data_IF_806718207255
#
_entry.id   IF_806718207255
#
_cell.length_a   1.000
_cell.length_b   1.000
_cell.length_c   1.000
_cell.angle_alpha   90.00
_cell.angle_beta   90.00
_cell.angle_gamma   90.00
#
_symmetry.space_group_name_H-M   'P 1'
#
loop_
_entity.id
_entity.type
_entity.pdbx_description
1 polymer ?
#
# COMPACT_ATOMS: atom_id res chain seq x y z
N UNK A 1 84.15 70.26 54.86
CA UNK A 1 83.67 69.60 53.69
C UNK A 1 82.44 70.24 53.43
N UNK A 2 81.75 71.29 52.51
CA UNK A 2 80.38 71.34 52.48
C UNK A 2 79.91 70.69 51.17
N UNK A 3 78.94 69.79 51.57
CA UNK A 3 77.65 69.37 50.58
C UNK A 3 76.85 70.47 49.57
N UNK A 4 77.14 70.02 48.35
CA UNK A 4 76.30 70.87 47.54
C UNK A 4 74.71 70.87 47.71
N UNK A 5 74.56 71.70 48.18
CA UNK A 5 72.81 71.80 48.88
C UNK A 5 72.02 71.90 47.85
N UNK A 6 71.57 71.24 46.77
CA UNK A 6 70.86 70.75 46.00
C UNK A 6 69.98 69.58 45.44
N UNK A 7 70.71 68.64 46.09
CA UNK A 7 70.04 66.65 45.63
C UNK A 7 69.50 66.37 47.32
N UNK A 8 69.12 67.48 48.32
CA UNK A 8 68.68 66.83 49.76
C UNK A 8 67.03 67.26 49.57
N UNK A 9 66.56 67.93 48.93
CA UNK A 9 65.26 68.38 48.93
C UNK A 9 63.96 67.41 48.35
N UNK A 10 62.60 67.29 49.40
CA UNK A 10 61.55 66.62 48.92
C UNK A 10 61.42 66.41 47.91
N UNK A 11 61.54 67.91 46.87
CA UNK A 11 61.28 67.50 45.38
C UNK A 11 62.37 66.98 44.83
N UNK A 12 63.74 66.60 44.56
CA UNK A 12 63.87 66.04 43.97
C UNK A 12 63.77 63.95 44.29
N UNK A 13 63.11 63.86 45.77
CA UNK A 13 63.04 62.62 45.85
C UNK A 13 61.25 62.37 45.23
N UNK A 14 60.75 63.40 44.65
CA UNK A 14 59.82 63.52 44.44
C UNK A 14 60.04 63.02 42.72
N UNK A 15 61.13 64.02 41.99
CA UNK A 15 61.14 63.67 40.97
C UNK A 15 62.09 62.49 40.32
N UNK A 16 62.94 61.59 41.76
CA UNK A 16 63.56 60.56 41.55
C UNK A 16 62.54 59.07 41.31
N UNK A 17 61.57 59.45 42.64
CA UNK A 17 60.15 58.83 42.54
C UNK A 17 59.50 58.55 41.32
N UNK A 18 58.82 59.63 40.66
CA UNK A 18 58.29 59.91 39.32
C UNK A 18 59.68 59.47 38.12
N UNK A 19 60.66 59.28 38.20
CA UNK A 19 61.19 59.09 37.18
C UNK A 19 61.30 57.49 36.92
N UNK A 20 61.37 56.83 38.49
CA UNK A 20 61.07 55.54 38.62
C UNK A 20 59.83 54.77 37.98
N UNK A 21 58.36 55.82 38.74
CA UNK A 21 57.55 55.11 38.14
C UNK A 21 57.31 55.27 36.46
N UNK A 22 57.55 56.20 36.24
CA UNK A 22 58.08 56.00 34.53
C UNK A 22 58.99 55.36 33.56
N UNK A 23 59.98 54.44 34.42
CA UNK A 23 60.40 53.35 34.42
C UNK A 23 59.52 52.02 34.13
N UNK A 24 59.04 52.10 35.39
CA UNK A 24 58.50 50.66 35.43
C UNK A 24 57.09 50.85 34.66
N UNK A 25 56.55 51.52 34.51
CA UNK A 25 55.51 51.59 33.27
C UNK A 25 56.10 51.69 31.83
N UNK A 26 57.47 52.24 31.59
CA UNK A 26 57.60 52.00 30.37
C UNK A 26 58.22 50.29 30.12
N UNK A 27 58.72 49.49 31.13
CA UNK A 27 59.03 48.59 30.71
C UNK A 27 57.42 47.21 31.24
N UNK A 28 56.73 47.75 31.64
CA UNK A 28 55.32 47.16 31.40
C UNK A 28 54.55 47.75 30.07
N UNK A 29 54.79 48.58 29.38
CA UNK A 29 54.40 48.61 28.27
C UNK A 29 55.59 48.07 26.94
N UNK A 30 56.67 48.13 27.22
CA UNK A 30 57.74 46.69 26.71
C UNK A 30 57.07 45.48 26.95
N UNK A 31 56.75 44.94 27.36
CA UNK A 31 56.33 43.62 28.00
C UNK A 31 54.99 43.26 27.40
N UNK A 32 53.93 44.21 27.65
CA UNK A 32 53.10 44.61 26.33
C UNK A 32 53.30 43.90 25.30
N UNK A 33 54.02 44.80 24.66
CA UNK A 33 54.19 44.82 22.97
C UNK A 33 55.68 43.59 22.56
N UNK A 34 56.03 42.71 23.32
CA UNK A 34 56.85 41.79 23.11
C UNK A 34 56.10 40.91 23.26
N UNK A 35 54.90 40.37 23.97
CA UNK A 35 53.95 39.58 24.31
C UNK A 35 53.23 39.70 22.99
N UNK A 36 52.84 40.60 22.71
CA UNK A 36 51.88 40.91 21.32
C UNK A 36 52.69 40.38 19.95
N UNK A 37 53.82 40.73 19.90
CA UNK A 37 54.75 40.39 19.15
C UNK A 37 54.74 38.59 18.98
N UNK A 38 54.93 38.09 19.70
CA UNK A 38 54.79 36.71 20.05
C UNK A 38 53.46 36.03 19.59
N UNK A 39 52.54 36.64 20.19
CA UNK A 39 50.90 36.30 19.98
C UNK A 39 50.92 36.30 18.16
N UNK A 40 51.38 37.75 17.38
CA UNK A 40 51.50 38.00 16.37
C UNK A 40 52.04 36.40 15.65
N UNK A 41 53.40 36.08 16.11
CA UNK A 41 54.06 35.31 15.63
C UNK A 41 53.40 33.69 15.65
N UNK A 42 52.65 33.53 17.06
CA UNK A 42 52.23 32.15 17.33
C UNK A 42 51.27 31.99 16.22
N UNK A 43 49.85 33.37 16.17
CA UNK A 43 48.65 33.14 15.28
C UNK A 43 49.31 33.13 13.71
N UNK A 44 50.23 33.19 13.51
CA UNK A 44 50.72 33.23 11.92
C UNK A 44 51.43 31.62 11.86
N UNK A 45 51.69 30.85 12.67
CA UNK A 45 52.34 29.36 12.84
C UNK A 45 51.19 28.49 12.25
N UNK A 46 50.23 29.27 13.46
CA UNK A 46 49.03 28.55 13.70
C UNK A 46 48.36 27.94 12.00
N UNK A 47 48.56 29.85 11.22
CA UNK A 47 47.98 29.51 9.75
C UNK A 47 48.55 28.60 9.30
N UNK A 48 49.84 29.21 9.09
CA UNK A 48 50.63 28.05 8.18
C UNK A 48 50.40 26.73 8.41
N UNK A 49 50.77 26.16 9.72
CA UNK A 49 50.49 24.70 9.72
C UNK A 49 49.17 24.09 9.44
N UNK A 50 47.67 25.31 9.56
CA UNK A 50 46.95 24.59 8.79
C UNK A 50 46.89 24.08 7.45
N UNK A 51 47.91 24.58 6.58
CA UNK A 51 48.66 24.65 5.07
C UNK A 51 49.89 23.57 5.11
N UNK A 52 50.41 23.32 5.88
CA UNK A 52 51.49 22.59 6.46
C UNK A 52 50.76 21.38 7.20
N UNK A 53 50.56 20.63 6.37
CA UNK A 53 49.83 18.88 7.09
C UNK A 53 50.47 18.43 7.87
N UNK A 54 50.48 17.41 8.90
CA UNK A 54 51.24 17.22 10.44
C UNK A 54 52.32 16.31 9.37
N UNK A 55 53.14 16.55 9.72
CA UNK A 55 55.12 15.60 9.44
C UNK A 55 55.85 15.93 10.23
N UNK A 56 55.04 15.80 12.06
CA UNK A 56 56.56 15.66 13.10
C UNK A 56 56.51 15.09 14.22
N UNK A 57 56.19 13.74 14.29
CA UNK A 57 56.12 12.76 15.49
C UNK A 57 57.79 12.54 15.14
N UNK A 58 58.56 12.07 16.51
CA UNK A 58 59.98 12.29 16.76
C UNK A 58 60.96 12.85 16.83
N UNK A 59 60.99 13.60 18.02
CA UNK A 59 62.19 13.80 18.08
C UNK A 59 61.99 14.73 20.05
N UNK A 60 62.04 13.79 20.86
CA UNK A 60 62.16 14.23 22.45
C UNK A 60 62.21 12.63 23.00
N UNK A 61 63.48 12.24 23.15
CA UNK A 61 64.18 11.03 24.06
C UNK A 61 65.08 11.97 24.93
N UNK A 62 64.91 11.92 26.46
CA UNK A 62 65.69 12.21 27.53
C UNK A 62 67.33 12.17 27.42
N UNK A 63 68.40 12.73 27.40
CA UNK A 63 69.76 12.89 27.64
C UNK A 63 70.34 13.98 27.46
N UNK A 64 70.35 14.46 28.94
CA UNK A 64 71.27 15.60 29.30
C UNK A 64 71.35 15.69 31.03
N UNK A 65 72.77 14.60 30.59
CA UNK A 65 73.49 14.74 32.09
C UNK A 65 74.56 15.20 32.19
N UNK A 66 74.86 16.33 32.13
CA UNK A 66 75.82 17.11 32.58
C UNK A 66 75.47 17.77 33.94
N UNK A 67 77.11 17.24 34.42
CA UNK A 67 77.46 18.05 36.13
C UNK A 67 77.19 16.22 37.54
N UNK A 68 78.45 15.40 37.27
CA UNK A 68 78.39 15.45 38.37
C UNK A 68 80.10 15.32 38.74
N UNK A 69 80.80 15.77 39.26
CA UNK A 69 82.54 16.21 40.17
C UNK A 69 82.70 14.91 40.73
N UNK A 70 83.68 14.39 40.30
CA UNK A 70 84.38 13.87 40.49
C UNK A 70 85.74 14.55 41.38
N UNK A 71 85.39 13.91 43.07
CA UNK A 71 87.15 14.04 43.95
C UNK A 71 87.54 13.12 43.55
N UNK A 72 88.84 13.65 43.23
CA UNK A 72 90.30 12.20 43.32
C UNK A 72 90.54 12.19 44.57
N UNK A 73 91.32 10.91 45.34
CA UNK A 73 91.70 11.17 46.38
C UNK A 73 93.10 10.83 46.11
N UNK A 74 94.34 11.43 46.71
CA UNK A 74 95.48 12.00 46.54
C UNK A 74 95.88 10.71 47.89
N UNK A 75 96.79 10.00 47.53
CA UNK A 75 97.69 8.91 48.52
C UNK A 75 98.75 9.95 48.86
N UNK A 76 98.68 9.93 50.56
CA UNK A 76 99.85 10.31 51.40
C UNK A 76 100.31 9.71 51.90
N UNK A 77 100.06 7.99 51.36
CA UNK A 77 101.42 7.20 52.26
C UNK A 77 102.57 7.26 51.96
N UNK A 78 103.06 7.23 50.59
CA UNK A 78 104.40 7.20 50.52
C UNK A 78 105.66 8.20 50.68
N UNK A 79 105.35 9.26 51.62
CA UNK A 79 106.59 10.32 52.39
C UNK A 79 106.58 10.24 53.43
N UNK A 80 106.09 9.18 54.20
CA UNK A 80 106.35 8.87 55.89
C UNK A 80 107.07 8.30 56.31
N UNK A 81 108.34 8.70 56.66
CA UNK A 81 109.60 7.61 56.82
C UNK A 81 109.33 7.75 58.42
N UNK A 82 109.30 7.14 59.90
CA UNK A 82 109.79 6.88 60.56
C UNK A 82 110.83 6.88 61.42
N UNK A 83 111.32 7.84 61.97
CA UNK A 83 112.82 8.17 62.53
C UNK A 83 112.78 6.93 63.89
N UNK A 84 113.59 5.65 63.68
CA UNK A 84 113.67 5.18 64.75
C UNK A 84 115.01 4.81 65.72
N UNK A 85 115.93 5.81 65.55
CA UNK A 85 117.01 6.15 66.15
C UNK A 85 117.75 6.42 67.25
N UNK A 86 117.49 5.46 68.41
CA UNK A 86 117.72 5.85 69.91
C UNK A 86 119.25 6.62 70.25
N UNK A 87 118.85 7.82 70.67
CA UNK A 87 120.22 8.42 70.90
C UNK A 87 120.98 8.51 71.54
N UNK A 88 122.40 7.92 71.75
CA UNK A 88 123.33 7.89 72.45
C UNK A 88 123.40 8.40 73.67
N UNK A 89 123.04 8.20 75.15
CA UNK A 89 123.52 8.98 75.82
C UNK A 89 124.64 8.86 76.82
N UNK A 90 125.89 9.91 76.62
CA UNK A 90 127.09 9.76 77.33
C UNK A 90 127.06 9.63 78.94
N UNK A 91 127.71 8.88 79.69
CA UNK A 91 127.71 9.02 81.41
C UNK A 91 129.01 9.60 81.27
N UNK A 92 129.02 10.52 81.83
CA UNK A 92 129.96 11.20 82.34
C UNK A 92 130.33 11.18 83.58
N UNK A 93 131.18 10.39 84.27
CA UNK A 93 131.80 9.90 85.42
C UNK A 93 132.12 11.56 86.40
N UNK A 94 132.24 11.95 87.38
CA UNK A 94 132.73 13.28 87.74
C UNK A 94 133.60 12.61 89.49
N UNK A 95 134.47 13.32 89.31
CA UNK A 95 135.10 12.62 90.76
C UNK A 95 134.27 13.05 91.98
N UNK A 96 134.12 11.76 92.86
CA UNK A 96 133.43 12.39 93.85
C UNK A 96 134.61 12.83 95.23
N UNK A 97 134.62 13.38 95.49
CA UNK A 97 134.64 13.45 97.14
C UNK A 97 133.45 13.75 98.30
N UNK A 98 133.81 12.76 99.58
CA UNK A 98 133.12 12.40 100.09
C UNK A 98 132.50 13.78 100.88
N UNK A 99 131.13 14.61 100.41
CA UNK A 99 130.34 15.80 100.91
C UNK A 99 129.74 15.01 102.27
N UNK A 100 129.55 15.46 103.48
CA UNK A 100 129.23 15.37 104.83
C UNK A 100 128.36 16.23 104.34
N UNK A 101 126.47 15.94 104.44
CA UNK A 101 125.60 16.84 104.85
C UNK A 101 125.42 17.84 105.49
N UNK A 102 125.64 19.20 105.16
CA UNK A 102 125.64 20.77 105.48
C UNK A 102 123.76 20.36 105.92
N UNK A 103 123.57 20.92 107.66
CA UNK A 103 122.36 21.47 107.75
C UNK A 103 121.81 22.15 106.91
N UNK A 104 120.51 21.89 106.23
CA UNK A 104 119.85 23.34 105.49
C UNK A 104 119.94 24.12 106.18
N UNK A 105 120.80 25.36 106.09
CA UNK A 105 120.63 26.84 106.08
C UNK A 105 119.42 27.14 105.99
N UNK A 106 118.90 27.57 107.63
CA UNK A 106 117.42 28.38 107.19
C UNK A 106 117.77 29.19 106.06
N UNK A 107 116.59 29.41 105.25
CA UNK A 107 116.32 29.99 104.40
C UNK A 107 116.49 31.82 105.06
N UNK A 108 117.35 32.20 104.30
CA UNK A 108 117.26 33.86 104.26
C UNK A 108 116.27 34.27 103.92
N UNK A 109 115.56 35.15 104.35
CA UNK A 109 114.15 36.25 103.87
C UNK A 109 114.81 37.31 104.01
N UNK A 110 115.60 38.09 103.02
CA UNK A 110 115.91 39.30 103.64
C UNK A 110 114.93 40.64 103.98
N UNK A 111 114.97 41.06 104.99
CA UNK A 111 113.67 41.74 105.27
C UNK A 111 113.25 42.99 104.24
N UNK A 112 111.92 42.80 103.87
CA UNK A 112 111.75 44.13 102.85
C UNK A 112 112.01 45.48 103.03
N UNK A 113 113.21 45.49 102.85
CA UNK A 113 113.91 47.47 102.94
C UNK A 113 113.63 47.88 101.80
N UNK A 114 112.40 48.66 101.35
CA UNK A 114 111.57 49.77 100.60
C UNK A 114 110.18 49.66 100.78
N UNK A 115 109.40 50.63 100.66
CA UNK A 115 107.83 51.35 100.71
C UNK A 115 107.54 50.36 99.47
N UNK A 116 106.29 49.59 100.02
CA UNK A 116 105.76 48.72 99.12
C UNK A 116 105.00 49.28 98.37
N UNK A 117 104.54 50.32 97.24
CA UNK A 117 103.66 50.74 96.78
C UNK A 117 102.78 49.71 95.92
N UNK A 118 101.64 49.27 96.06
CA UNK A 118 100.73 48.96 94.88
C UNK A 118 100.04 50.47 94.26
N UNK A 119 99.95 50.22 93.23
CA UNK A 119 99.35 50.85 91.46
C UNK A 119 98.42 50.17 91.30
N UNK A 120 97.36 50.26 91.53
CA UNK A 120 96.29 49.23 90.78
C UNK A 120 94.96 50.24 90.02
N UNK A 121 95.24 49.53 88.69
CA UNK A 121 94.10 50.71 88.07
C UNK A 121 92.29 49.68 88.44
N UNK A 122 91.58 50.69 88.80
CA UNK A 122 90.31 50.37 89.20
C UNK A 122 89.48 50.13 87.72
N UNK A 123 88.33 49.55 88.14
CA UNK A 123 87.25 49.51 87.05
C UNK A 123 86.79 51.34 86.65
N UNK A 124 87.16 51.31 85.55
CA UNK A 124 86.69 52.50 84.44
C UNK A 124 87.57 53.63 84.69
N UNK A 125 88.81 53.10 85.18
CA UNK A 125 89.91 54.54 85.40
C UNK A 125 91.09 54.46 83.77
N UNK A 126 90.34 53.41 82.84
CA UNK A 126 91.27 53.58 81.35
C UNK A 126 90.26 53.41 80.60
N UNK A 127 88.88 53.58 80.32
CA UNK A 127 88.21 54.01 79.73
C UNK A 127 87.80 54.93 78.87
N UNK A 128 88.11 55.03 77.49
CA UNK A 128 87.95 55.57 76.63
C UNK A 128 86.56 55.59 75.74
N UNK A 129 85.59 56.72 75.74
CA UNK A 129 84.40 56.34 75.33
C UNK A 129 84.58 56.88 73.56
N UNK A 130 85.86 57.37 73.33
CA UNK A 130 85.36 57.65 71.73
C UNK A 130 86.27 56.37 70.82
N UNK A 131 86.87 55.70 71.74
CA UNK A 131 87.50 54.68 71.48
C UNK A 131 86.68 53.21 71.38
N UNK A 132 85.85 53.00 72.47
CA UNK A 132 85.32 51.59 72.72
C UNK A 132 84.00 51.69 71.99
N UNK A 133 82.97 53.20 71.57
CA UNK A 133 81.67 53.33 71.08
C UNK A 133 82.21 53.07 69.13
N UNK A 134 83.36 52.90 69.38
CA UNK A 134 83.54 53.04 67.36
C UNK A 134 82.67 51.86 66.68
N UNK A 135 83.19 50.42 67.17
CA UNK A 135 82.81 49.41 66.67
C UNK A 135 81.46 48.73 67.13
N UNK A 136 80.55 49.43 68.13
CA UNK A 136 79.40 49.48 68.62
C UNK A 136 79.00 50.43 67.61
N UNK A 137 79.16 51.35 66.78
CA UNK A 137 78.54 52.43 66.03
C UNK A 137 78.86 51.66 64.47
N UNK A 138 80.33 51.08 64.55
CA UNK A 138 80.18 50.82 62.55
C UNK A 138 79.18 49.58 62.51
N UNK A 139 79.31 48.52 63.59
CA UNK A 139 78.22 47.72 63.19
C UNK A 139 76.64 47.95 63.24
N UNK A 140 75.87 49.18 64.03
CA UNK A 140 74.56 49.66 63.88
C UNK A 140 74.55 50.69 62.57
N UNK A 141 75.48 51.38 62.23
CA UNK A 141 75.17 51.93 60.63
C UNK A 141 75.16 51.08 59.55
N UNK A 142 76.36 50.08 60.12
CA UNK A 142 76.57 48.80 58.67
C UNK A 142 75.10 48.07 58.80
N UNK A 143 74.90 47.45 59.54
CA UNK A 143 73.59 46.79 59.52
C UNK A 143 72.49 47.45 59.38
N UNK A 144 72.05 49.05 59.77
CA UNK A 144 70.69 49.78 59.41
C UNK A 144 71.57 50.18 57.69
N UNK A 145 71.93 50.23 57.21
CA UNK A 145 72.53 50.54 55.62
C UNK A 145 72.08 49.48 54.95
N UNK A 146 72.60 48.41 55.32
CA UNK A 146 72.24 47.52 54.95
C UNK A 146 71.17 46.34 54.54
N UNK A 147 70.54 46.37 55.72
CA UNK A 147 69.10 46.17 55.95
C UNK A 147 68.10 47.17 55.15
N UNK A 148 68.34 48.91 54.94
CA UNK A 148 67.76 49.37 54.53
C UNK A 148 68.12 49.52 52.91
N UNK A 149 69.19 48.88 52.34
CA UNK A 149 69.51 48.40 50.67
C UNK A 149 68.79 47.27 50.51
N UNK A 150 68.61 46.68 51.22
CA UNK A 150 67.88 44.90 51.60
C UNK A 150 66.08 45.55 50.88
N UNK A 151 66.02 46.22 51.84
CA UNK A 151 64.38 46.27 51.96
C UNK A 151 64.27 47.57 50.63
N UNK A 152 64.67 48.23 50.72
CA UNK A 152 64.42 48.99 48.95
C UNK A 152 64.43 47.75 47.73
N UNK A 153 65.85 47.08 47.71
CA UNK A 153 65.49 46.46 46.53
C UNK A 153 64.43 45.08 46.18
N UNK A 154 64.10 44.75 47.74
CA UNK A 154 62.95 43.42 47.83
C UNK A 154 62.14 44.44 47.28
N UNK A 155 61.37 45.71 48.04
CA UNK A 155 60.23 46.24 47.36
C UNK A 155 60.52 46.74 45.81
N UNK A 156 61.91 47.09 44.91
CA UNK A 156 61.40 47.31 43.75
C UNK A 156 60.99 46.10 42.89
N UNK A 157 62.34 45.02 43.22
CA UNK A 157 61.86 43.45 42.72
C UNK A 157 60.30 43.02 43.23
N UNK A 158 59.85 43.56 44.00
CA UNK A 158 57.94 43.15 44.50
C UNK A 158 57.01 43.96 43.14
N UNK A 159 57.37 45.61 43.31
CA UNK A 159 57.01 45.83 42.70
C UNK A 159 56.66 45.85 40.90
N UNK A 160 58.20 45.41 40.22
CA UNK A 160 58.30 44.93 39.19
C UNK A 160 57.58 43.07 38.72
N UNK A 161 57.95 42.55 39.45
CA UNK A 161 56.42 41.40 39.82
C UNK A 161 55.10 41.26 39.98
N UNK A 162 54.44 42.53 40.65
CA UNK A 162 53.48 43.36 40.48
C UNK A 162 53.07 43.07 39.39
N UNK A 163 53.60 44.31 38.59
CA UNK A 163 53.37 44.75 37.10
C UNK A 163 53.71 43.93 36.30
N UNK A 164 54.21 43.06 36.23
CA UNK A 164 54.19 41.90 35.45
C UNK A 164 53.45 40.96 35.30
N UNK A 165 52.44 40.65 36.49
CA UNK A 165 51.65 39.82 36.91
C UNK A 165 50.13 40.68 36.46
N UNK A 166 50.17 42.19 36.54
CA UNK A 166 48.88 42.91 36.26
C UNK A 166 48.77 42.38 34.73
N UNK A 167 50.46 42.66 33.62
CA UNK A 167 50.26 42.79 32.49
C UNK A 167 49.57 41.41 31.93
N UNK A 168 50.10 40.32 32.23
CA UNK A 168 49.89 38.93 32.20
C UNK A 168 48.46 38.81 32.73
N UNK A 169 47.79 39.18 33.57
CA UNK A 169 46.00 39.50 33.61
C UNK A 169 45.51 40.02 32.67
N UNK A 170 45.64 40.85 32.25
CA UNK A 170 44.96 41.82 31.84
C UNK A 170 44.93 41.07 30.26
N UNK A 171 46.09 40.85 29.85
CA UNK A 171 46.45 39.51 28.72
C UNK A 171 45.52 38.36 28.53
N UNK A 172 45.27 37.70 29.30
CA UNK A 172 45.19 36.31 29.66
C UNK A 172 43.03 36.47 29.68
N UNK A 173 43.09 37.58 30.94
CA UNK A 173 41.48 37.75 30.48
C UNK A 173 41.05 38.17 29.39
N UNK A 174 41.74 38.77 28.30
CA UNK A 174 41.49 39.06 26.86
C UNK A 174 41.38 38.11 26.00
N UNK A 175 42.22 37.19 26.59
CA UNK A 175 42.13 35.82 25.30
C UNK A 175 41.09 35.09 25.93
N UNK A 176 40.64 34.72 27.31
CA UNK A 176 39.71 34.22 27.94
C UNK A 176 38.39 34.71 26.92
N UNK A 177 38.18 36.02 27.03
CA UNK A 177 37.22 36.88 26.16
C UNK A 177 37.10 36.34 24.97
N UNK A 178 38.03 36.53 23.93
CA UNK A 178 38.41 36.18 22.42
C UNK A 178 38.06 34.70 22.59
N UNK A 179 38.29 34.00 22.98
CA UNK A 179 38.06 32.23 22.59
C UNK A 179 36.53 32.39 23.30
N UNK A 180 35.84 32.81 24.22
CA UNK A 180 34.18 32.89 24.70
C UNK A 180 33.87 33.19 23.48
N UNK A 181 34.03 34.80 22.96
CA UNK A 181 33.73 35.19 21.64
C UNK A 181 33.54 33.96 20.52
N UNK A 182 35.03 33.18 20.03
CA UNK A 182 34.91 32.12 18.94
C UNK A 182 34.37 30.91 19.06
N UNK A 183 34.28 30.37 20.07
CA UNK A 183 33.23 29.38 20.99
C UNK A 183 31.90 29.61 20.19
N UNK A 184 31.17 30.91 21.25
CA UNK A 184 29.95 31.27 20.44
C UNK A 184 29.55 31.27 18.91
N UNK A 185 30.44 31.86 18.06
CA UNK A 185 30.32 31.79 17.06
C UNK A 185 30.80 30.43 16.26
N UNK A 186 31.19 29.96 16.67
CA UNK A 186 31.43 28.32 15.88
C UNK A 186 30.51 28.02 16.34
N UNK A 187 29.91 27.58 17.51
CA UNK A 187 28.15 27.75 17.98
C UNK A 187 27.44 27.04 17.18
N UNK A 188 26.97 28.41 16.73
CA UNK A 188 26.17 29.17 15.53
C UNK A 188 26.59 28.43 14.54
N UNK A 189 27.52 28.64 13.57
CA UNK A 189 27.86 28.29 12.46
C UNK A 189 27.96 26.34 12.19
N UNK A 190 27.97 25.45 13.86
CA UNK A 190 27.78 24.49 13.60
C UNK A 190 25.67 23.97 13.93
N UNK A 191 25.31 24.93 14.78
CA UNK A 191 23.89 24.76 14.67
C UNK A 191 23.19 24.82 13.82
N UNK A 192 23.73 25.70 12.25
CA UNK A 192 22.99 26.24 11.61
C UNK A 192 23.19 25.69 10.08
N UNK A 193 24.98 25.11 10.03
CA UNK A 193 25.03 23.55 9.16
C UNK A 193 24.44 22.28 9.61
N UNK A 194 23.87 22.28 10.69
CA UNK A 194 23.23 20.85 11.24
C UNK A 194 21.74 21.18 10.76
N UNK A 195 21.05 22.25 10.74
CA UNK A 195 19.97 23.08 10.43
C UNK A 195 19.66 22.73 8.70
N UNK A 196 20.99 23.07 8.18
CA UNK A 196 21.25 23.33 6.59
C UNK A 196 21.03 21.66 5.77
N UNK A 197 22.01 20.81 6.59
CA UNK A 197 22.10 19.45 6.53
C UNK A 197 20.87 18.37 6.61
N UNK A 198 19.57 19.24 7.75
CA UNK A 198 18.59 18.65 7.94
C UNK A 198 17.74 18.82 6.55
N UNK A 199 17.50 20.24 6.48
CA UNK A 199 16.75 20.85 4.95
C UNK A 199 16.92 20.27 4.26
N UNK A 200 18.51 20.11 3.69
CA UNK A 200 18.78 19.21 2.71
C UNK A 200 18.43 17.87 2.12
N UNK A 201 18.66 17.36 3.83
CA UNK A 201 18.13 15.99 3.10
C UNK A 201 16.56 15.65 2.97
N UNK A 202 15.78 16.36 3.89
CA UNK A 202 14.15 16.68 3.68
C UNK A 202 14.36 16.78 2.32
N UNK A 203 14.62 17.43 1.82
CA UNK A 203 14.35 17.79 0.38
C UNK A 203 15.13 16.97 -0.60
N UNK A 204 16.06 16.25 -0.28
CA UNK A 204 16.24 15.42 -1.20
C UNK A 204 15.55 14.27 -1.41
N UNK A 205 15.01 13.62 -0.24
CA UNK A 205 14.22 12.64 0.17
C UNK A 205 13.07 12.99 -0.83
N UNK A 206 12.11 14.33 -0.33
CA UNK A 206 11.05 14.60 -1.50
C UNK A 206 11.35 14.54 -2.54
N UNK A 207 12.19 15.15 -2.75
CA UNK A 207 13.11 15.00 -4.74
C UNK A 207 12.85 13.99 -4.98
N UNK A 208 13.30 12.74 -4.54
CA UNK A 208 13.44 10.94 -4.88
C UNK A 208 12.01 10.70 -5.38
N UNK A 209 11.19 11.19 -4.42
CA UNK A 209 9.95 10.63 -4.04
C UNK A 209 8.58 11.05 -4.84
N UNK A 210 9.38 12.28 -5.57
CA UNK A 210 7.96 13.28 -6.91
C UNK A 210 8.97 12.77 -7.78
N UNK A 211 10.16 12.43 -8.25
CA UNK A 211 10.95 11.79 -9.46
C UNK A 211 10.40 10.60 -9.24
N UNK A 212 10.64 9.06 -8.81
CA UNK A 212 9.45 8.26 -8.74
C UNK A 212 8.05 8.28 -8.77
N UNK A 213 7.17 9.08 -8.13
CA UNK A 213 5.97 9.26 -8.54
C UNK A 213 5.81 9.95 -10.04
N UNK A 214 6.41 10.84 -11.09
CA UNK A 214 6.13 11.30 -12.45
C UNK A 214 6.95 10.44 -13.18
N UNK A 215 7.79 9.17 -12.59
CA UNK A 215 8.55 8.41 -13.34
C UNK A 215 7.07 7.42 -13.75
N UNK A 216 6.72 7.28 -12.51
CA UNK A 216 5.20 5.94 -12.46
C UNK A 216 4.46 6.12 -13.59
N UNK A 217 3.83 7.78 -13.16
CA UNK A 217 3.01 8.78 -14.01
C UNK A 217 3.29 8.06 -15.33
N UNK A 218 4.58 8.80 -15.53
CA UNK A 218 5.51 8.94 -17.17
C UNK A 218 5.23 7.29 -17.93
N UNK A 219 5.16 6.30 -16.61
CA UNK A 219 5.35 4.72 -17.54
C UNK A 219 3.87 4.34 -17.49
N UNK A 220 2.86 4.59 -16.87
CA UNK A 220 1.54 4.55 -16.70
C UNK A 220 0.86 4.70 -18.02
N UNK A 221 1.19 6.11 -18.07
CA UNK A 221 0.90 6.76 -18.88
C UNK A 221 1.17 5.99 -20.76
N UNK A 222 2.45 5.66 -21.22
CA UNK A 222 3.02 4.94 -22.18
C UNK A 222 2.97 3.64 -22.29
N UNK A 223 2.33 3.01 -21.37
CA UNK A 223 1.99 1.72 -21.47
C UNK A 223 0.31 1.57 -21.36
N UNK A 224 -0.66 2.17 -20.87
CA UNK A 224 -1.60 2.34 -21.30
C UNK A 224 -2.56 3.02 -22.23
N UNK A 225 -1.35 3.84 -23.12
CA UNK A 225 -1.75 4.04 -24.13
C UNK A 225 -2.27 3.14 -25.45
N UNK A 226 -0.84 2.00 -25.61
CA UNK A 226 -0.83 1.72 -26.76
C UNK A 226 -1.90 0.16 -25.69
N UNK A 227 -2.19 -0.32 -24.83
CA UNK A 227 -2.96 -1.34 -24.39
C UNK A 227 -4.55 -0.50 -24.50
N UNK A 228 -4.43 0.46 -24.39
CA UNK A 228 -6.33 0.51 -24.51
C UNK A 228 -6.60 0.33 -26.09
N UNK A 229 -5.53 1.18 -27.12
CA UNK A 229 -6.00 0.77 -28.31
C UNK A 229 -5.90 -0.39 -28.52
N UNK A 230 -4.96 -1.21 -28.35
CA UNK A 230 -5.05 -2.72 -28.57
C UNK A 230 -5.98 -3.47 -28.09
N UNK A 231 -6.51 -3.35 -27.03
CA UNK A 231 -7.61 -3.99 -26.29
C UNK A 231 -9.00 -3.46 -27.01
N UNK A 232 -9.04 -2.06 -27.54
CA UNK A 232 -10.58 -1.52 -28.30
C UNK A 232 -10.40 -2.59 -29.60
N UNK A 233 -9.33 -2.28 -30.11
CA UNK A 233 -9.01 -3.00 -31.44
C UNK A 233 -9.73 -4.83 -31.38
N UNK A 234 -8.89 -5.44 -30.71
CA UNK A 234 -9.63 -6.63 -29.93
C UNK A 234 -10.89 -6.86 -29.66
N UNK A 235 -11.54 -6.14 -28.96
CA UNK A 235 -12.51 -6.36 -28.56
C UNK A 235 -13.51 -5.90 -29.80
N UNK A 236 -13.34 -5.05 -30.60
CA UNK A 236 -13.80 -4.08 -31.93
C UNK A 236 -14.19 -5.65 -32.96
N UNK A 237 -12.87 -6.51 -33.32
CA UNK A 237 -12.27 -7.24 -33.88
C UNK A 237 -13.02 -8.65 -33.81
N UNK A 238 -13.77 -8.41 -31.93
CA UNK A 238 -14.33 -9.55 -31.69
C UNK A 238 -15.63 -9.79 -31.38
N UNK A 239 -16.16 -8.21 -31.81
CA UNK A 239 -17.58 -8.17 -32.39
C UNK A 239 -18.24 -8.17 -31.01
N UNK A 240 -17.30 -7.84 -29.85
CA UNK A 240 -18.27 -6.85 -28.21
C UNK A 240 -18.64 -5.88 -28.62
N UNK A 241 -18.13 -5.04 -29.43
CA UNK A 241 -18.66 -3.52 -29.61
C UNK A 241 -19.81 -3.59 -31.06
N UNK A 242 -20.85 -4.13 -30.81
CA UNK A 242 -21.96 -3.90 -31.86
C UNK A 242 -22.58 -2.27 -32.29
N UNK A 243 -22.84 -1.72 -33.30
CA UNK A 243 -24.14 -1.12 -33.40
C UNK A 243 -25.35 -1.27 -32.52
N UNK A 244 -25.69 -0.52 -31.83
CA UNK A 244 -27.20 -1.11 -30.96
C UNK A 244 -28.44 -0.93 -32.34
N UNK A 245 -28.20 -0.17 -32.80
CA UNK A 245 -29.22 0.16 -33.97
C UNK A 245 -29.42 -1.21 -34.74
N UNK A 246 -28.24 -1.96 -35.12
CA UNK A 246 -28.35 -3.09 -36.19
C UNK A 246 -29.24 -3.93 -35.15
N UNK A 247 -28.28 -4.15 -33.49
CA UNK A 247 -28.66 -5.84 -33.16
C UNK A 247 -30.30 -5.38 -32.95
N UNK A 248 -30.73 -3.95 -32.56
CA UNK A 248 -32.08 -3.63 -32.57
C UNK A 248 -33.23 -4.16 -33.54
N UNK A 249 -32.04 -3.90 -34.70
CA UNK A 249 -33.31 -4.73 -35.64
C UNK A 249 -33.23 -6.18 -36.07
N UNK A 250 -31.78 -6.75 -35.38
CA UNK A 250 -31.81 -7.64 -36.27
C UNK A 250 -32.68 -9.00 -34.73
N UNK A 251 -32.58 -8.43 -33.58
CA UNK A 251 -33.67 -9.32 -32.27
C UNK A 251 -34.64 -8.84 -32.21
N UNK A 252 -35.03 -7.19 -32.67
CA UNK A 252 -36.60 -7.13 -31.79
C UNK A 252 -37.81 -6.45 -33.51
N UNK A 253 -36.96 -6.41 -34.24
CA UNK A 253 -37.36 -6.30 -35.50
C UNK A 253 -37.72 -7.64 -36.36
N UNK A 254 -36.55 -8.49 -36.79
CA UNK A 254 -36.46 -8.79 -38.34
C UNK A 254 -37.52 -10.36 -37.11
N UNK A 255 -37.35 -10.76 -36.17
CA UNK A 255 -38.09 -11.90 -35.46
C UNK A 255 -39.71 -11.91 -35.95
N UNK A 256 -40.23 -10.77 -35.04
CA UNK A 256 -41.60 -10.23 -35.04
C UNK A 256 -42.07 -9.72 -36.77
N UNK A 257 -41.71 -9.46 -37.33
CA UNK A 257 -41.99 -9.29 -38.90
C UNK A 257 -41.63 -10.73 -39.32
N UNK A 258 -40.74 -11.68 -38.99
CA UNK A 258 -40.69 -13.21 -39.58
C UNK A 258 -41.72 -13.58 -39.31
N UNK A 259 -42.34 -13.30 -38.41
CA UNK A 259 -43.68 -14.12 -37.40
C UNK A 259 -44.86 -13.77 -38.16
N UNK A 260 -45.49 -12.36 -38.24
CA UNK A 260 -46.00 -11.41 -38.60
C UNK A 260 -46.23 -12.50 -40.10
N UNK A 261 -45.23 -12.53 -41.27
CA UNK A 261 -44.81 -12.67 -42.36
C UNK A 261 -45.96 -14.29 -42.37
N UNK A 262 -44.90 -15.42 -41.74
CA UNK A 262 -45.84 -16.73 -41.10
C UNK A 262 -47.50 -16.63 -40.50
N UNK A 263 -48.01 -15.99 -40.20
CA UNK A 263 -48.99 -16.07 -39.22
C UNK A 263 -49.88 -15.80 -40.81
N UNK A 264 -49.14 -14.42 -41.36
CA UNK A 264 -50.30 -14.21 -42.91
C UNK A 264 -50.37 -15.18 -43.67
N UNK A 265 -49.67 -16.07 -44.14
CA UNK A 265 -49.09 -17.06 -44.90
C UNK A 265 -50.05 -17.89 -44.51
N UNK A 266 -49.79 -18.57 -42.98
CA UNK A 266 -50.78 -19.57 -42.22
C UNK A 266 -52.45 -18.99 -42.61
N UNK A 267 -52.92 -18.23 -42.60
CA UNK A 267 -54.01 -17.46 -42.47
C UNK A 267 -54.76 -17.87 -44.04
N UNK A 268 -53.33 -17.54 -44.82
CA UNK A 268 -53.83 -17.41 -46.28
C UNK A 268 -54.37 -18.75 -46.97
N UNK A 269 -53.32 -20.04 -46.51
CA UNK A 269 -53.16 -21.48 -46.56
C UNK A 269 -54.30 -21.98 -45.84
N UNK A 270 -55.04 -21.47 -44.79
CA UNK A 270 -56.58 -21.98 -44.04
C UNK A 270 -57.43 -21.07 -44.87
N UNK A 271 -57.49 -20.46 -45.21
CA UNK A 271 -58.24 -19.68 -46.03
C UNK A 271 -58.25 -20.61 -47.38
N UNK A 272 -57.79 -20.88 -48.46
CA UNK A 272 -57.71 -21.78 -49.36
C UNK A 272 -58.30 -22.95 -49.10
N UNK A 273 -57.67 -23.85 -48.03
CA UNK A 273 -57.83 -25.09 -47.42
C UNK A 273 -59.51 -25.04 -47.39
N UNK A 274 -60.05 -24.09 -46.59
CA UNK A 274 -61.67 -23.58 -46.36
C UNK A 274 -62.55 -23.35 -47.78
N UNK A 275 -62.43 -23.03 -48.81
CA UNK A 275 -62.58 -22.51 -49.73
C UNK A 275 -62.24 -23.37 -50.78
N UNK A 276 -61.24 -24.82 -50.51
CA UNK A 276 -60.94 -25.91 -51.73
C UNK A 276 -62.21 -26.66 -50.74
N UNK A 277 -62.25 -26.79 -49.14
CA UNK A 277 -63.40 -27.66 -48.69
C UNK A 277 -65.20 -27.35 -48.92
N UNK A 278 -65.04 -25.67 -49.02
CA UNK A 278 -66.40 -25.45 -49.10
C UNK A 278 -67.43 -25.87 -51.17
N UNK A 279 -65.59 -25.59 -52.17
CA UNK A 279 -65.90 -26.20 -53.43
C UNK A 279 -66.18 -27.44 -53.27
N UNK A 280 -65.21 -28.08 -52.58
CA UNK A 280 -65.39 -29.85 -53.12
C UNK A 280 -67.34 -30.25 -52.40
N UNK A 281 -67.91 -29.86 -51.07
CA UNK A 281 -68.57 -29.80 -50.23
C UNK A 281 -69.97 -29.43 -51.85
N UNK A 282 -69.50 -28.34 -52.45
CA UNK A 282 -70.81 -27.88 -53.15
C UNK A 282 -71.00 -28.52 -54.86
N UNK A 283 -68.99 -29.07 -54.83
CA UNK A 283 -69.34 -30.04 -56.21
C UNK A 283 -69.98 -31.50 -55.73
N UNK A 284 -70.14 -31.80 -54.55
CA UNK A 284 -70.54 -32.93 -53.61
C UNK A 284 -72.10 -32.55 -53.96
N UNK A 285 -73.01 -31.89 -53.08
CA UNK A 285 -73.96 -31.50 -53.47
C UNK A 285 -74.60 -31.58 -54.64
N UNK A 286 -73.94 -30.95 -55.37
CA UNK A 286 -74.85 -30.70 -56.76
C UNK A 286 -74.65 -32.06 -57.35
N UNK A 287 -73.39 -32.96 -57.33
CA UNK A 287 -73.39 -34.49 -57.76
C UNK A 287 -74.41 -35.26 -57.39
N UNK A 288 -74.68 -35.01 -56.39
CA UNK A 288 -75.83 -35.53 -55.25
C UNK A 288 -77.00 -35.54 -56.38
N UNK A 289 -77.28 -34.09 -55.96
CA UNK A 289 -78.70 -33.61 -56.89
C UNK A 289 -78.77 -34.06 -58.02
N UNK A 290 -77.92 -33.85 -58.69
CA UNK A 290 -77.47 -34.39 -60.49
C UNK A 290 -77.85 -35.88 -60.53
N UNK A 291 -77.81 -36.78 -59.32
CA UNK A 291 -77.66 -38.49 -59.06
C UNK A 291 -79.28 -38.45 -58.96
N UNK A 292 -79.93 -37.97 -58.35
CA UNK A 292 -81.40 -37.93 -57.18
C UNK A 292 -82.25 -37.73 -59.03
N UNK A 293 -81.39 -36.17 -59.47
CA UNK A 293 -82.35 -36.11 -60.72
C UNK A 293 -82.03 -36.95 -61.81
N UNK A 294 -81.18 -37.68 -62.18
CA UNK A 294 -81.17 -39.16 -63.13
C UNK A 294 -81.81 -40.06 -62.41
N UNK A 295 -81.83 -40.63 -60.93
CA UNK A 295 -82.76 -41.44 -60.29
C UNK A 295 -83.95 -41.33 -60.78
N UNK A 296 -84.83 -39.87 -61.13
CA UNK A 296 -85.89 -39.68 -61.07
C UNK A 296 -86.59 -39.64 -62.57
N UNK A 297 -85.42 -39.17 -63.44
CA UNK A 297 -85.50 -39.54 -64.70
C UNK A 297 -85.51 -40.93 -65.20
N UNK A 298 -84.40 -41.80 -64.75
CA UNK A 298 -84.98 -43.24 -65.23
C UNK A 298 -85.50 -44.21 -64.36
N UNK A 299 -86.45 -43.76 -63.21
CA UNK A 299 -87.48 -44.36 -62.77
C UNK A 299 -88.87 -43.60 -63.95
N UNK A 300 -89.05 -42.48 -64.06
CA UNK A 300 -89.94 -41.97 -65.07
C UNK A 300 -89.92 -42.45 -66.39
N UNK A 301 -88.76 -42.99 -67.19
CA UNK A 301 -88.18 -43.76 -68.02
C UNK A 301 -88.75 -45.11 -67.97
N UNK A 302 -88.51 -46.16 -67.05
CA UNK A 302 -88.69 -47.17 -66.75
C UNK A 302 -90.40 -47.04 -66.95
N UNK A 303 -91.05 -46.32 -65.96
CA UNK A 303 -91.97 -46.39 -65.79
C UNK A 303 -93.13 -45.66 -67.25
N UNK A 304 -92.63 -45.03 -67.82
CA UNK A 304 -93.20 -45.04 -69.10
C UNK A 304 -93.17 -46.03 -70.46
N UNK A 305 -91.76 -47.27 -70.03
CA UNK A 305 -91.58 -48.03 -70.68
C UNK A 305 -92.54 -49.35 -70.12
N UNK A 306 -92.91 -49.98 -68.90
CA UNK A 306 -93.12 -50.96 -67.77
C UNK A 306 -94.85 -50.51 -68.22
N UNK A 307 -95.56 -49.80 -68.01
CA UNK A 307 -96.64 -49.34 -67.69
C UNK A 307 -97.54 -49.68 -69.32
N UNK A 308 -97.02 -49.68 -70.48
CA UNK A 308 -98.06 -49.67 -71.59
C UNK A 308 -97.60 -51.13 -71.80
N UNK A 309 -96.91 -51.63 -71.48
CA UNK A 309 -96.48 -53.05 -71.63
C UNK A 309 -97.44 -53.82 -71.03
N UNK A 310 -97.42 -53.83 -69.29
CA UNK A 310 -98.49 -54.08 -68.56
C UNK A 310 -99.70 -53.82 -68.91
N UNK A 311 -100.24 -52.74 -69.37
CA UNK A 311 -101.48 -52.04 -69.91
C UNK A 311 -101.87 -53.37 -70.80
N UNK A 312 -100.99 -53.64 -71.90
CA UNK A 312 -101.16 -54.77 -73.55
C UNK A 312 -101.33 -55.86 -72.73
N UNK A 313 -100.73 -56.34 -71.80
CA UNK A 313 -100.73 -58.31 -71.48
C UNK A 313 -101.89 -58.08 -70.42
N UNK A 314 -102.34 -56.74 -69.42
CA UNK A 314 -103.72 -57.20 -68.93
C UNK A 314 -104.81 -56.79 -69.54
N UNK A 315 -105.07 -56.03 -70.89
CA UNK A 315 -105.46 -55.87 -71.87
C UNK A 315 -105.78 -57.65 -72.42
N UNK A 316 -104.23 -57.57 -72.81
CA UNK A 316 -105.53 -59.40 -73.37
C UNK A 316 -105.82 -60.41 -72.70
N UNK A 317 -105.15 -60.52 -71.25
CA UNK A 317 -105.81 -61.55 -70.26
C UNK A 317 -107.39 -61.26 -70.42
N UNK A 318 -107.58 -59.83 -69.92
CA UNK A 318 -108.83 -59.36 -69.27
C UNK A 318 -109.68 -59.63 -70.95
N UNK A 319 -109.44 -59.47 -72.08
CA UNK A 319 -109.92 -59.95 -73.09
C UNK A 319 -110.51 -61.53 -73.65
N UNK A 320 -109.36 -62.36 -73.23
CA UNK A 320 -109.45 -63.91 -73.29
C UNK A 320 -110.22 -64.54 -72.55
N UNK A 321 -110.14 -63.97 -70.72
CA UNK A 321 -111.43 -64.26 -70.07
C UNK A 321 -112.53 -64.06 -70.36
N UNK A 322 -112.95 -62.64 -70.75
CA UNK A 322 -114.09 -62.68 -71.53
C UNK A 322 -114.46 -63.50 -72.44
N UNK A 323 -113.95 -63.46 -73.35
CA UNK A 323 -114.31 -64.78 -74.92
C UNK A 323 -114.29 -65.70 -73.87
N UNK A 324 -113.80 -66.57 -73.36
CA UNK A 324 -113.88 -67.67 -73.15
C UNK A 324 -115.83 -67.75 -71.55
N UNK A 325 -115.43 -66.62 -71.02
CA UNK A 325 -116.90 -66.64 -70.06
C UNK A 325 -117.90 -66.48 -71.39
N UNK A 326 -117.91 -65.97 -72.58
CA UNK A 326 -119.06 -65.69 -73.21
C UNK A 326 -119.32 -66.83 -74.24
N UNK A 327 -118.24 -67.81 -74.55
CA UNK A 327 -118.34 -69.08 -74.57
C UNK A 327 -118.96 -70.29 -74.32
N UNK A 328 -118.72 -69.88 -72.80
CA UNK A 328 -119.06 -71.05 -71.88
C UNK A 328 -121.05 -70.66 -71.74
N UNK A 329 -121.15 -69.12 -71.71
CA UNK A 329 -122.38 -68.62 -71.57
C UNK A 329 -123.25 -69.52 -72.92
N UNK A 330 -122.65 -68.96 -73.82
CA UNK A 330 -123.13 -69.36 -75.34
C UNK A 330 -123.78 -71.01 -75.89
N UNK A 331 -122.92 -72.19 -74.74
CA UNK A 331 -122.72 -73.21 -75.02
C UNK A 331 -123.80 -73.69 -73.50
N UNK A 332 -124.27 -72.65 -73.05
CA UNK A 332 -125.07 -73.16 -71.81
C UNK A 332 -126.43 -72.72 -72.08
N UNK A 333 -126.39 -71.77 -72.72
CA UNK A 333 -128.07 -71.50 -73.71
C UNK A 333 -128.27 -72.41 -74.53
N UNK A 334 -127.35 -72.46 -75.34
CA UNK A 334 -127.57 -73.70 -76.56
C UNK A 334 -128.36 -74.98 -76.04
N UNK A 335 -127.61 -75.22 -74.82
CA UNK A 335 -127.92 -76.69 -74.69
C UNK A 335 -129.07 -76.39 -73.56
N UNK A 336 -129.87 -75.25 -72.94
CA UNK A 336 -130.63 -74.90 -72.50
C UNK A 336 -131.93 -74.79 -73.48
N UNK A 337 -131.69 -74.30 -74.42
CA UNK A 337 -132.59 -74.27 -75.64
C UNK A 337 -133.00 -75.36 -76.49
N UNK A 338 -132.51 -76.60 -76.29
CA UNK A 338 -132.23 -77.88 -76.55
C UNK A 338 -132.69 -78.56 -76.04
N UNK A 339 -133.03 -78.42 -75.09
CA UNK A 339 -133.93 -79.49 -74.04
C UNK A 339 -135.01 -78.50 -73.66
N UNK A 340 -135.43 -77.61 -73.97
CA UNK A 340 -137.19 -76.71 -74.17
C UNK A 340 -137.46 -76.82 -75.40
N UNK A 341 -136.98 -77.06 -76.05
CA UNK A 341 -137.32 -77.69 -78.00
C UNK A 341 -137.99 -79.35 -77.33
N UNK A 342 -137.33 -79.56 -76.91
CA UNK A 342 -137.59 -81.82 -76.83
C UNK A 342 -138.60 -81.63 -75.81
N UNK A 343 -138.95 -80.86 -74.66
CA UNK A 343 -140.39 -80.57 -73.87
C UNK A 343 -141.00 -80.06 -74.75
N UNK A 344 -140.99 -78.99 -74.99
CA UNK A 344 -142.42 -78.39 -76.14
C UNK A 344 -143.01 -79.15 -77.09
N UNK A 345 -141.94 -79.99 -78.01
CA UNK A 345 -142.29 -80.99 -78.96
C UNK A 345 -143.33 -82.58 -78.32
N UNK A 346 -142.87 -82.73 -77.27
CA UNK A 346 -143.43 -83.43 -76.64
C UNK A 346 -145.13 -83.26 -76.06
N UNK A 347 -145.08 -81.86 -75.22
CA UNK A 347 -146.41 -81.79 -75.09
C UNK A 347 -147.70 -81.62 -76.27
N UNK A 348 -147.02 -80.62 -77.50
CA UNK A 348 -147.85 -80.63 -78.29
C UNK A 348 -148.51 -81.95 -79.11
N UNK A 349 -147.60 -83.29 -78.70
CA UNK A 349 -147.97 -84.37 -79.96
C UNK A 349 -149.03 -85.38 -78.84
N UNK A 350 -148.88 -84.96 -77.32
CA UNK A 350 -149.94 -85.58 -76.51
C UNK A 350 -150.99 -84.75 -76.38
N UNK A 351 -151.24 -83.66 -76.61
CA UNK A 351 -152.36 -82.66 -76.77
C UNK A 351 -153.28 -83.06 -77.94
N UNK A 352 -152.74 -83.26 -79.04
CA UNK A 352 -153.08 -83.66 -80.47
C UNK A 352 -153.56 -85.03 -80.35
N UNK A 353 -153.02 -85.68 -79.83
CA UNK A 353 -153.51 -87.32 -79.25
C UNK A 353 -154.90 -87.57 -78.60
N UNK A 354 -155.16 -86.76 -77.34
CA UNK A 354 -156.14 -86.08 -76.65
C UNK A 354 -157.51 -86.05 -77.44
N UNK A 355 -157.06 -84.91 -78.52
CA UNK A 355 -158.20 -84.44 -79.37
C UNK A 355 -159.24 -85.35 -80.20
N UNK A 356 -158.49 -85.87 -81.03
CA UNK A 356 -158.57 -87.20 -81.80
C UNK A 356 -159.40 -88.13 -81.20
N UNK A 357 -158.99 -88.76 -79.84
CA UNK A 357 -159.75 -89.41 -78.79
C UNK A 357 -161.25 -88.83 -78.28
N UNK A 358 -161.24 -87.62 -78.39
CA UNK A 358 -162.85 -87.23 -77.99
C UNK A 358 -163.60 -87.39 -79.08
N UNK A 359 -163.22 -86.92 -80.19
CA UNK A 359 -163.99 -86.98 -81.64
C UNK A 359 -164.83 -88.23 -81.80
N UNK A 360 -163.60 -89.35 -81.97
CA UNK A 360 -164.20 -90.69 -82.45
C UNK A 360 -165.20 -91.17 -81.19
N UNK A 361 -165.44 -90.83 -79.77
CA UNK A 361 -166.35 -90.84 -78.75
C UNK A 361 -167.39 -91.14 -78.91
N UNK A 362 -167.54 -89.07 -79.62
CA UNK A 362 -168.98 -88.45 -79.89
C UNK A 362 -169.37 -89.19 -81.21
N UNK A 363 -169.02 -89.97 -82.25
CA UNK A 363 -169.41 -90.35 -83.08
C UNK A 363 -169.84 -91.62 -82.87
N UNK A 364 -169.63 -92.33 -82.01
CA UNK A 364 -170.32 -93.70 -81.27
C UNK A 364 -171.13 -93.65 -80.59
N UNK A 365 -171.91 -92.21 -79.75
CA UNK A 365 -172.63 -92.23 -78.79
C UNK A 365 -174.11 -91.50 -79.77
N UNK A 366 -173.42 -91.22 -80.84
CA UNK A 366 -175.09 -90.69 -81.71
C UNK A 366 -175.31 -91.95 -82.71
N UNK A 367 -174.61 -92.98 -83.01
CA UNK A 367 -175.28 -93.80 -83.68
C UNK A 367 -175.70 -94.92 -83.30
N UNK A 368 -175.68 -95.13 -81.72
CA UNK A 368 -176.35 -95.89 -80.76
C UNK A 368 -177.99 -95.30 -80.19
N UNK A 369 -177.75 -94.00 -80.54
CA UNK A 369 -179.07 -93.14 -80.63
C UNK A 369 -180.25 -93.38 -81.62
N UNK A 370 -179.65 -93.94 -82.92
CA UNK A 370 -180.33 -94.09 -84.13
C UNK A 370 -180.92 -95.33 -84.39
N UNK A 371 -180.56 -96.18 -83.27
CA UNK A 371 -181.34 -98.06 -83.14
C UNK A 371 -181.87 -98.15 -82.61
N UNK A 372 -182.32 -97.53 -81.10
CA UNK A 372 -183.33 -97.51 -80.28
C UNK A 372 -184.95 -97.00 -80.71
N UNK A 373 -185.43 -96.17 -81.69
CA UNK A 373 -186.53 -95.86 -82.08
C UNK A 373 -187.24 -96.71 -83.41
N UNK A 374 -185.79 -97.14 -84.03
CA UNK A 374 -186.98 -98.67 -84.73
C UNK A 374 -187.73 -100.01 -84.49
N UNK A 375 -187.84 -99.70 -82.83
CA UNK A 375 -188.17 -100.88 -82.16
C UNK A 375 -189.58 -101.15 -81.08
N UNK A 376 -190.76 -100.14 -81.90
CA UNK A 376 -191.80 -99.99 -80.92
C UNK A 376 -192.96 -99.56 -82.04
N UNK A 377 -193.26 -99.92 -82.91
CA UNK A 377 -195.03 -100.36 -83.25
C UNK A 377 -195.23 -101.01 -82.32
N UNK A 378 -196.68 -100.38 -81.94
CA UNK A 378 -197.33 -101.29 -80.47
C UNK A 378 -197.09 -101.54 -79.44
N UNK A 379 -197.57 -100.08 -78.37
CA UNK A 379 -199.18 -100.40 -78.03
C UNK A 379 -199.34 -99.22 -77.82
N UNK A 380 -200.18 -98.11 -78.49
CA UNK A 380 -200.82 -96.92 -78.35
C UNK A 380 -200.17 -95.98 -79.73
#
# INVERSE_FOLDING_TARGET
MTAASGEDGPAHYEAVSRRRYLQLTSRCAELRETMAKQRAATARKFTQDRRAGDMKGQLIGPGSSAFARSSVHVQTGLFLEELTEQIEQDDFATQTDYFLDRPPTPLYVPAKTGMDVETQIYENDLFDFELEVQPILEVLVGKTVEQALLEVMEEEELADLRCQQEVLQEIHNADLAEVARLEDRNRRYEEEKQRRRIQYEAAAKLAKETADKIAAKAFTKAYLSPLLKSTYQQLLERGYFYDSVEHDIEENFLEPLLEGVLDCMAQERRARILIDGLIREAVTLRHYEFRELGRSICENACLKQTVPVLRGEVAHYVIDRATRLALSRLELAASGTKEIRGVASAEIINDVMDEVALEVQAQKEAEEAAENAENTDEEF
#
